data_IF_919322224405
#
_entry.id   IF_919322224405
#
_cell.length_a   1.000
_cell.length_b   1.000
_cell.length_c   1.000
_cell.angle_alpha   90.00
_cell.angle_beta   90.00
_cell.angle_gamma   90.00
#
_symmetry.space_group_name_H-M   'P 1'
#
loop_
_entity.id
_entity.type
_entity.pdbx_description
1 polymer ?
#
# COMPACT_ATOMS: atom_id res chain seq x y z
N UNK A 1 -13.18 -14.66 -9.53
CA UNK A 1 -13.90 -13.04 -9.95
C UNK A 1 -13.05 -12.10 -8.71
N UNK A 2 -11.93 -11.58 -8.68
CA UNK A 2 -11.16 -10.84 -8.05
C UNK A 2 -11.63 -9.73 -7.86
N UNK A 3 -12.10 -8.59 -7.28
CA UNK A 3 -11.99 -7.38 -6.80
C UNK A 3 -11.15 -6.90 -6.09
N UNK A 4 -10.29 -5.50 -6.76
CA UNK A 4 -9.06 -4.78 -6.00
C UNK A 4 -10.12 -3.81 -4.79
N UNK A 5 -9.10 -4.31 -3.69
CA UNK A 5 -9.99 -3.60 -2.28
C UNK A 5 -9.67 -1.56 -2.39
N UNK A 6 -10.93 -1.11 -2.38
CA UNK A 6 -10.87 0.26 -2.33
C UNK A 6 -10.47 0.57 -1.18
N UNK A 7 -9.45 2.13 -1.20
CA UNK A 7 -8.79 2.81 0.20
C UNK A 7 -9.71 3.26 0.97
N UNK A 8 -9.66 3.24 2.50
CA UNK A 8 -10.42 3.80 3.42
C UNK A 8 -10.62 5.14 3.30
N UNK A 9 -11.76 5.70 3.46
CA UNK A 9 -11.93 6.93 4.13
C UNK A 9 -11.57 7.91 5.05
N UNK A 10 -9.95 8.77 5.47
CA UNK A 10 -10.18 9.22 6.24
C UNK A 10 -9.28 10.34 6.48
N UNK A 11 -8.99 11.23 6.28
CA UNK A 11 -8.02 12.50 6.39
C UNK A 11 -7.09 13.14 5.61
N UNK A 12 -6.98 14.50 5.07
CA UNK A 12 -6.46 15.18 4.64
C UNK A 12 -6.54 14.82 2.77
N UNK A 13 -7.38 15.67 2.20
CA UNK A 13 -7.16 15.40 0.50
C UNK A 13 -6.25 16.37 -0.01
N UNK A 14 -5.20 16.16 -0.21
CA UNK A 14 -4.19 16.38 -1.02
C UNK A 14 -4.64 15.46 -2.05
N UNK A 15 -4.99 15.06 -3.13
CA UNK A 15 -5.02 13.87 -3.90
C UNK A 15 -3.75 14.31 -4.43
N UNK A 16 -2.97 13.27 -3.83
CA UNK A 16 -1.44 12.65 -4.73
C UNK A 16 -1.86 12.18 -5.81
N UNK A 17 -1.58 12.96 -7.12
CA UNK A 17 -2.01 13.13 -8.41
C UNK A 17 -1.21 11.99 -8.93
N UNK A 18 -1.66 10.42 -8.58
CA UNK A 18 -0.54 9.17 -8.73
C UNK A 18 -1.15 8.87 -10.13
N UNK A 19 0.28 8.92 -11.20
CA UNK A 19 0.07 9.26 -12.39
C UNK A 19 -0.52 7.71 -12.75
N UNK A 20 -1.44 7.35 -13.47
CA UNK A 20 -1.82 5.85 -13.64
C UNK A 20 -1.77 5.60 -15.26
N UNK A 21 -0.94 4.57 -15.43
CA UNK A 21 -1.23 3.49 -16.81
C UNK A 21 -2.27 3.43 -17.23
N UNK A 22 -2.37 3.88 -18.79
CA UNK A 22 -3.51 3.21 -19.33
C UNK A 22 -3.51 1.97 -20.41
N UNK A 23 -4.16 1.54 -20.52
CA UNK A 23 -4.43 0.81 -21.65
C UNK A 23 -5.29 0.71 -22.74
N UNK A 24 -4.66 0.24 -24.00
CA UNK A 24 -5.71 0.46 -25.09
C UNK A 24 -6.76 -0.19 -25.40
N UNK A 25 -7.87 0.08 -25.62
CA UNK A 25 -9.26 -0.52 -25.40
C UNK A 25 -9.34 -1.91 -26.31
N UNK A 26 -8.68 -1.96 -27.32
CA UNK A 26 -8.26 -2.79 -28.82
C UNK A 26 -8.36 -4.01 -28.65
N UNK A 27 -6.50 -3.82 -28.18
CA UNK A 27 -5.84 -4.79 -27.72
C UNK A 27 -4.42 -5.02 -26.49
N UNK A 28 -5.56 -3.83 -25.48
CA UNK A 28 -4.85 -4.27 -24.07
C UNK A 28 -3.43 -3.87 -23.97
N UNK A 29 -3.22 -3.47 -24.63
CA UNK A 29 -1.49 -2.78 -24.63
C UNK A 29 -1.19 -1.31 -24.18
N UNK A 30 -0.19 -1.32 -23.24
CA UNK A 30 -0.14 0.13 -22.27
C UNK A 30 -0.23 1.10 -23.47
N UNK A 31 -0.72 2.11 -23.18
CA UNK A 31 -1.09 3.44 -23.92
C UNK A 31 0.35 4.27 -23.28
N UNK A 32 0.73 5.33 -24.80
CA UNK A 32 2.23 5.74 -24.34
C UNK A 32 1.74 7.30 -24.53
N UNK A 33 2.49 8.64 -23.71
CA UNK A 33 1.75 9.86 -23.91
C UNK A 33 2.98 10.16 -25.46
N UNK A 34 1.90 11.02 -25.92
CA UNK A 34 2.18 11.58 -27.43
C UNK A 34 1.89 13.35 -27.24
N UNK A 35 2.29 14.12 -28.20
CA UNK A 35 1.83 15.46 -28.31
C UNK A 35 0.89 15.60 -29.61
N UNK A 36 -0.27 15.82 -29.22
CA UNK A 36 -1.19 16.54 -30.77
C UNK A 36 -0.31 18.10 -30.49
N UNK A 37 0.82 18.03 -31.90
CA UNK A 37 1.00 19.27 -32.45
C UNK A 37 0.29 20.67 -32.90
N UNK A 38 -1.40 20.35 -33.31
CA UNK A 38 -2.18 20.76 -34.08
C UNK A 38 -2.82 21.14 -33.08
N UNK A 39 -3.09 20.88 -32.34
CA UNK A 39 -3.98 21.08 -30.67
C UNK A 39 -3.58 21.70 -29.51
N UNK A 40 -2.28 21.17 -29.71
CA UNK A 40 -1.22 21.85 -28.52
C UNK A 40 -1.50 20.21 -26.95
N UNK A 41 -2.37 19.81 -27.52
CA UNK A 41 -2.83 18.77 -25.94
C UNK A 41 -1.44 17.65 -25.80
N UNK A 42 -1.54 16.77 -24.53
CA UNK A 42 -1.30 15.73 -24.44
C UNK A 42 -2.48 14.34 -24.64
N UNK A 43 -2.02 13.70 -26.01
CA UNK A 43 -2.82 12.38 -26.08
C UNK A 43 -1.97 10.81 -25.75
N UNK A 44 -2.81 9.83 -25.30
CA UNK A 44 -2.40 8.71 -24.94
C UNK A 44 -2.17 7.76 -25.85
N UNK A 45 -1.19 6.85 -26.54
CA UNK A 45 -1.52 6.50 -27.73
C UNK A 45 -1.38 5.12 -27.53
N UNK A 46 -1.88 4.14 -28.38
CA UNK A 46 -1.03 2.63 -28.62
C UNK A 46 -0.06 2.62 -29.66
N UNK A 47 1.18 1.73 -29.59
CA UNK A 47 2.04 1.22 -30.85
C UNK A 47 2.06 0.51 -31.62
N UNK A 48 0.71 -0.28 -31.35
CA UNK A 48 0.42 -1.77 -31.86
C UNK A 48 -0.71 -1.11 -32.84
N UNK A 49 -1.39 -0.76 -32.65
CA UNK A 49 -2.92 -0.43 -33.43
C UNK A 49 -2.85 0.76 -33.49
N UNK A 50 -2.23 1.98 -33.20
CA UNK A 50 -2.10 3.73 -33.40
C UNK A 50 -3.73 4.32 -32.76
N UNK A 51 -4.38 3.23 -32.05
CA UNK A 51 -5.52 4.18 -31.78
C UNK A 51 -5.31 5.30 -30.47
N UNK A 52 -5.77 6.60 -30.41
CA UNK A 52 -5.20 7.28 -29.27
C UNK A 52 -6.40 8.28 -28.54
N UNK A 53 -6.34 8.01 -27.17
CA UNK A 53 -7.60 8.95 -26.48
C UNK A 53 -6.77 10.35 -25.81
N UNK A 54 -7.63 11.60 -25.51
CA UNK A 54 -6.75 12.58 -24.89
C UNK A 54 -6.21 12.26 -23.26
N UNK A 55 -5.58 12.80 -22.89
CA UNK A 55 -4.89 12.48 -21.71
C UNK A 55 -6.00 13.25 -20.64
N UNK A 56 -6.48 12.55 -19.50
CA UNK A 56 -7.51 13.17 -17.89
C UNK A 56 -6.55 14.03 -17.12
N UNK A 57 -5.17 13.61 -17.23
CA UNK A 57 -4.02 14.08 -16.76
C UNK A 57 -2.88 14.28 -16.96
N UNK A 58 -2.18 15.50 -17.10
CA UNK A 58 -0.88 16.14 -17.78
C UNK A 58 0.29 15.64 -16.75
N UNK A 59 0.32 14.65 -15.41
CA UNK A 59 1.46 14.07 -15.07
C UNK A 59 1.40 13.01 -16.20
N UNK A 60 2.84 13.10 -16.36
CA UNK A 60 3.20 11.72 -17.27
C UNK A 60 4.27 11.16 -16.33
N UNK A 61 4.84 11.37 -15.39
CA UNK A 61 5.94 10.98 -14.64
C UNK A 61 6.08 11.62 -13.06
N UNK A 62 6.22 11.02 -12.40
CA UNK A 62 6.29 11.57 -10.97
C UNK A 62 7.69 10.97 -10.05
N UNK A 63 8.45 10.92 -9.70
CA UNK A 63 9.67 10.00 -8.94
C UNK A 63 9.10 10.69 -7.17
N UNK A 64 8.64 9.83 -6.96
CA UNK A 64 8.39 9.89 -5.02
C UNK A 64 9.45 9.72 -4.55
N UNK A 65 10.19 10.22 -4.03
CA UNK A 65 11.68 9.47 -3.41
C UNK A 65 11.49 9.56 -1.95
N UNK A 66 10.35 9.92 -1.44
CA UNK A 66 9.80 9.77 -0.20
C UNK A 66 8.44 8.95 0.09
N UNK A 67 8.40 8.02 -0.40
CA UNK A 67 6.96 7.31 -0.42
C UNK A 67 6.35 6.71 1.38
N UNK A 68 5.53 7.11 1.64
CA UNK A 68 4.67 6.50 3.04
C UNK A 68 4.14 5.44 2.43
N UNK A 69 3.39 4.93 0.80
CA UNK A 69 2.93 4.14 0.16
C UNK A 69 3.54 2.63 0.75
N UNK A 70 4.55 1.96 1.27
CA UNK A 70 5.45 0.60 2.06
C UNK A 70 4.98 0.00 2.70
N UNK A 71 4.47 0.63 3.65
CA UNK A 71 4.09 1.01 5.09
C UNK A 71 2.34 0.24 5.81
N UNK A 72 1.77 -0.20 4.41
CA UNK A 72 0.63 -0.96 4.74
C UNK A 72 0.80 -2.27 3.31
N UNK A 73 1.22 -2.10 2.63
CA UNK A 73 1.38 -2.82 1.49
C UNK A 73 1.68 -4.20 1.80
N UNK A 74 0.81 -4.73 1.11
CA UNK A 74 0.60 -6.58 2.03
C UNK A 74 0.34 -6.34 3.11
N UNK A 75 -0.19 -5.51 3.95
CA UNK A 75 -1.21 -6.26 5.68
C UNK A 75 -2.20 -7.00 4.95
N UNK A 76 -1.97 -8.17 4.74
CA UNK A 76 -2.90 -9.60 4.16
C UNK A 76 -3.36 -10.05 6.35
N UNK A 77 -5.11 -10.13 5.97
CA UNK A 77 -5.80 -10.69 6.72
C UNK A 77 -5.32 -12.13 7.49
N UNK A 78 -4.82 -12.52 6.57
CA UNK A 78 -3.95 -13.95 6.89
C UNK A 78 -2.72 -14.11 7.86
N UNK A 79 -2.12 -12.90 7.91
CA UNK A 79 -0.64 -12.67 9.28
C UNK A 79 -1.03 -13.55 10.26
N UNK A 80 -2.28 -12.80 10.91
CA UNK A 80 -2.90 -13.67 12.32
C UNK A 80 -2.90 -15.47 12.56
N UNK A 81 -3.01 -15.88 11.07
CA UNK A 81 -3.16 -17.02 11.27
C UNK A 81 -1.75 -17.96 10.93
N UNK A 82 -0.50 -17.26 10.77
CA UNK A 82 0.60 -17.45 11.15
C UNK A 82 1.60 -18.03 12.31
N UNK A 83 1.43 -19.28 13.15
CA UNK A 83 1.91 -19.61 14.57
C UNK A 83 3.25 -19.12 14.39
N UNK A 84 4.11 -18.88 13.21
CA UNK A 84 5.22 -18.28 13.66
C UNK A 84 5.70 -16.15 13.73
N UNK A 85 4.29 -15.78 13.53
CA UNK A 85 4.34 -14.01 13.70
C UNK A 85 4.06 -13.92 15.40
N UNK A 86 4.85 -13.27 16.11
CA UNK A 86 4.55 -13.10 17.57
C UNK A 86 2.94 -12.24 17.17
N UNK A 87 2.20 -12.59 18.08
CA UNK A 87 1.09 -11.81 18.41
C UNK A 87 1.22 -10.71 19.31
N UNK A 88 0.90 -9.65 18.97
CA UNK A 88 0.83 -8.54 20.10
C UNK A 88 0.20 -9.24 21.88
N UNK A 89 0.43 -8.67 22.82
CA UNK A 89 0.02 -9.25 23.81
C UNK A 89 -1.40 -8.88 24.22
N UNK A 90 -2.14 -7.91 22.69
CA UNK A 90 -3.55 -7.11 23.21
C UNK A 90 -3.98 -7.11 21.54
N UNK A 91 -4.95 -7.14 21.63
CA UNK A 91 -6.10 -6.35 20.11
C UNK A 91 -5.99 -5.00 19.77
N UNK A 92 -5.41 -4.07 18.76
CA UNK A 92 -5.62 -3.26 18.89
C UNK A 92 -7.16 -2.59 18.60
N UNK A 93 -7.90 -3.74 18.32
CA UNK A 93 -9.53 -3.31 17.45
C UNK A 93 -10.47 -3.31 18.47
N UNK A 94 -9.98 -4.45 19.93
CA UNK A 94 -10.91 -4.73 20.55
C UNK A 94 -10.62 -4.74 22.08
N UNK A 95 -9.06 -3.76 21.93
CA UNK A 95 -8.42 -4.21 23.40
C UNK A 95 -8.27 -5.60 24.54
N UNK A 96 -8.89 -6.50 23.71
CA UNK A 96 -8.69 -7.89 24.55
C UNK A 96 -7.45 -8.46 24.40
N UNK A 97 -6.79 -9.46 25.40
CA UNK A 97 -5.41 -9.82 25.31
C UNK A 97 -5.63 -10.97 24.32
N UNK A 98 -4.36 -11.18 23.63
CA UNK A 98 -4.62 -12.01 22.81
C UNK A 98 -4.29 -13.24 23.33
N UNK A 99 -4.44 -14.53 23.74
CA UNK A 99 -4.02 -15.85 24.09
C UNK A 99 -3.58 -17.07 23.17
N UNK A 100 -2.87 -17.82 22.88
CA UNK A 100 -2.61 -19.15 22.25
C UNK A 100 -3.88 -19.84 22.17
N UNK A 101 -4.42 -20.09 20.93
CA UNK A 101 -5.66 -20.77 20.86
C UNK A 101 -5.10 -22.95 21.22
N UNK A 102 -4.43 -22.89 21.49
CA UNK A 102 -4.06 -24.44 21.78
C UNK A 102 -4.06 -24.53 23.49
N UNK A 103 -3.41 -23.80 24.25
CA UNK A 103 -3.20 -23.52 25.33
C UNK A 103 -3.66 -22.79 26.47
N UNK A 104 -4.32 -21.50 26.00
CA UNK A 104 -4.92 -20.52 26.64
C UNK A 104 -3.47 -19.51 27.39
N UNK A 105 -3.04 -19.63 27.23
CA UNK A 105 -1.53 -18.71 27.78
C UNK A 105 -1.76 -17.44 27.45
N UNK A 106 -1.39 -16.56 28.12
CA UNK A 106 -1.47 -15.19 26.98
C UNK A 106 0.42 -14.99 26.41
N UNK A 107 0.52 -14.13 25.45
CA UNK A 107 1.67 -14.30 24.70
C UNK A 107 3.01 -13.89 26.33
N UNK A 108 4.34 -14.41 26.44
CA UNK A 108 5.29 -13.99 27.52
C UNK A 108 6.09 -13.01 26.53
N UNK A 109 5.31 -11.44 26.72
CA UNK A 109 5.82 -10.69 26.49
C UNK A 109 6.53 -9.96 27.82
N UNK A 110 7.63 -10.58 28.80
CA UNK A 110 7.54 -9.82 29.67
C UNK A 110 9.68 -9.72 29.26
N UNK A 111 10.12 -8.51 28.75
CA UNK A 111 10.97 -7.96 28.91
C UNK A 111 10.28 -6.98 30.01
N UNK A 112 10.46 -7.63 31.28
CA UNK A 112 10.10 -6.84 32.87
C UNK A 112 11.18 -6.38 33.07
N UNK A 113 10.62 -4.88 33.23
CA UNK A 113 11.47 -3.46 33.45
C UNK A 113 12.56 -3.90 35.41
N UNK A 114 12.25 -5.21 35.49
CA UNK A 114 12.96 -5.74 37.03
C UNK A 114 14.69 -6.16 36.59
N UNK A 115 14.96 -6.01 35.53
CA UNK A 115 16.31 -6.46 35.00
C UNK A 115 17.54 -5.23 34.63
N UNK A 116 16.85 -3.90 35.40
CA UNK A 116 17.97 -2.59 35.08
C UNK A 116 18.41 -2.10 36.77
N UNK A 117 18.86 -3.50 37.30
CA UNK A 117 19.14 -3.60 38.72
C UNK A 117 20.73 -4.00 38.87
N UNK A 118 21.13 -3.94 37.08
CA UNK A 118 22.37 -5.32 37.30
C UNK A 118 23.81 -4.43 36.52
N UNK A 119 23.76 -3.40 36.35
CA UNK A 119 24.68 -2.53 35.76
C UNK A 119 25.56 -1.37 36.00
N UNK A 120 26.36 -1.41 37.11
CA UNK A 120 26.99 -0.20 37.70
C UNK A 120 27.62 0.81 36.88
N UNK A 121 27.35 1.58 36.87
CA UNK A 121 28.15 2.84 36.20
C UNK A 121 29.73 2.59 36.50
N UNK A 122 30.60 2.66 35.78
CA UNK A 122 31.63 2.96 35.52
C UNK A 122 31.40 4.44 34.43
#
# INVERSE_FOLDING_TARGET
MSASPSPSAGGDSKSNEQVHFRFCRECSNLLYPKEDRVNNRLMFTCRTCHVGEPASSYCVYQNKLNSQVGDTAGVTQDVGSDPTVCLPGFCAHCGEEITCFSCGQPTEDELSEDDYEGFPML
#
